data_IF_991610912838
#
_entry.id   IF_991610912838
#
_cell.length_a   1.000
_cell.length_b   1.000
_cell.length_c   1.000
_cell.angle_alpha   90.00
_cell.angle_beta   90.00
_cell.angle_gamma   90.00
#
_symmetry.space_group_name_H-M   'P 1'
#
loop_
_entity.id
_entity.type
_entity.pdbx_description
1 polymer ?
#
# COMPACT_ATOMS: atom_id res chain seq x y z
N UNK A 1 -16.76 -34.14 6.25
CA UNK A 1 -16.88 -32.59 4.82
C UNK A 1 -17.84 -31.55 5.40
N UNK A 2 -18.67 -31.70 5.77
CA UNK A 2 -19.67 -30.04 5.99
C UNK A 2 -19.12 -28.75 6.87
N UNK A 3 -18.52 -30.23 8.48
CA UNK A 3 -17.79 -29.54 8.85
C UNK A 3 -16.59 -29.08 8.81
N UNK A 4 -15.59 -29.66 8.04
CA UNK A 4 -14.38 -29.01 7.31
C UNK A 4 -14.58 -27.68 6.11
N UNK A 5 -15.06 -27.82 5.63
CA UNK A 5 -16.19 -26.75 4.60
C UNK A 5 -16.46 -25.47 6.00
N UNK A 6 -17.32 -25.23 6.42
CA UNK A 6 -17.56 -24.74 7.45
C UNK A 6 -16.40 -24.13 8.39
N UNK A 7 -15.54 -24.46 8.29
CA UNK A 7 -14.36 -23.90 9.45
C UNK A 7 -12.95 -23.22 8.54
N UNK A 8 -13.01 -23.72 7.19
CA UNK A 8 -12.75 -23.06 6.34
C UNK A 8 -12.94 -22.10 5.92
N UNK A 9 -14.03 -21.44 5.39
CA UNK A 9 -14.76 -20.56 5.27
C UNK A 9 -15.10 -19.61 6.24
N UNK A 10 -14.96 -20.26 7.41
CA UNK A 10 -14.82 -19.19 8.24
C UNK A 10 -13.27 -18.45 8.66
N UNK A 11 -12.67 -19.37 8.77
CA UNK A 11 -10.81 -18.84 8.57
C UNK A 11 -10.86 -17.65 7.13
N UNK A 12 -11.54 -18.18 6.09
CA UNK A 12 -11.12 -16.86 4.87
C UNK A 12 -11.78 -15.98 5.70
N UNK A 13 -13.48 -15.62 6.17
CA UNK A 13 -13.93 -14.94 6.60
C UNK A 13 -13.09 -13.58 7.61
N UNK A 14 -12.45 -14.47 8.25
CA UNK A 14 -11.74 -13.92 9.34
C UNK A 14 -10.79 -13.20 8.66
N UNK A 15 -10.29 -13.73 7.86
CA UNK A 15 -9.00 -13.75 7.42
C UNK A 15 -9.08 -11.90 6.11
N UNK A 16 -10.02 -11.90 5.63
CA UNK A 16 -10.92 -10.88 4.69
C UNK A 16 -11.04 -9.96 5.49
N UNK A 17 -12.01 -10.25 7.31
CA UNK A 17 -12.44 -8.98 7.59
C UNK A 17 -11.29 -8.12 8.59
N UNK A 18 -9.88 -9.41 8.87
CA UNK A 18 -8.80 -8.58 9.42
C UNK A 18 -7.76 -7.97 8.25
N UNK A 19 -8.20 -8.50 7.12
CA UNK A 19 -7.35 -7.53 6.03
C UNK A 19 -8.07 -5.80 5.70
N UNK A 20 -8.99 -6.04 5.92
CA UNK A 20 -10.00 -4.77 5.46
C UNK A 20 -10.22 -3.92 6.88
N UNK A 21 -9.51 -4.07 8.34
CA UNK A 21 -9.41 -3.32 9.12
C UNK A 21 -9.58 -1.70 8.50
N UNK A 22 -8.53 -1.12 8.20
CA UNK A 22 -8.70 0.56 7.91
C UNK A 22 -9.62 0.60 7.21
N UNK A 23 -10.15 -0.04 6.18
CA UNK A 23 -11.60 0.16 5.48
C UNK A 23 -12.48 0.45 6.39
N UNK A 24 -13.08 -0.63 7.14
CA UNK A 24 -13.89 -0.73 8.20
C UNK A 24 -14.21 0.31 8.82
N UNK A 25 -13.14 0.10 9.51
CA UNK A 25 -13.12 1.31 10.89
C UNK A 25 -12.50 2.68 10.44
N UNK A 26 -12.21 2.49 9.48
CA UNK A 26 -11.51 4.16 9.40
C UNK A 26 -12.86 5.35 8.39
N UNK A 27 -13.02 6.77 9.06
CA UNK A 27 -14.17 7.44 8.17
C UNK A 27 -14.23 7.53 6.97
N UNK A 28 -12.73 7.75 6.61
CA UNK A 28 -12.39 7.57 5.29
C UNK A 28 -11.45 6.47 4.24
N UNK A 29 -11.51 5.30 4.52
CA UNK A 29 -11.13 3.83 4.60
C UNK A 29 -11.48 3.60 3.15
N UNK A 30 -9.93 4.15 2.54
CA UNK A 30 -10.04 3.94 1.50
C UNK A 30 -8.45 3.05 1.04
N UNK A 31 -8.47 2.56 0.53
CA UNK A 31 -6.73 1.93 -0.17
C UNK A 31 -6.27 2.87 -0.41
N UNK A 32 -4.99 3.36 0.17
CA UNK A 32 -3.63 3.71 -0.12
C UNK A 32 -3.60 4.30 -1.99
N UNK A 33 -3.01 5.16 -2.42
CA UNK A 33 -2.50 4.74 -3.35
C UNK A 33 -1.29 4.48 -3.70
N UNK A 34 -1.38 3.44 -4.58
CA UNK A 34 0.10 2.47 -4.44
C UNK A 34 1.17 3.55 -5.46
N UNK A 35 0.84 4.88 -6.06
CA UNK A 35 1.92 5.62 -6.99
C UNK A 35 2.55 6.45 -5.54
N UNK A 36 3.65 6.26 -5.77
CA UNK A 36 4.60 7.27 -4.61
C UNK A 36 4.21 8.83 -4.78
N UNK A 37 3.69 9.24 -5.92
CA UNK A 37 3.50 10.47 -5.85
C UNK A 37 2.01 11.26 -4.96
N UNK A 38 1.31 10.21 -5.10
CA UNK A 38 0.32 10.29 -3.97
C UNK A 38 0.41 10.10 -2.49
N UNK A 39 1.64 10.02 -2.10
CA UNK A 39 2.19 9.83 -1.10
C UNK A 39 2.19 10.64 -0.16
N UNK A 40 1.88 11.77 0.38
CA UNK A 40 2.06 12.79 1.51
C UNK A 40 3.36 12.64 2.25
N UNK A 41 3.42 11.39 3.08
CA UNK A 41 4.60 11.10 3.44
C UNK A 41 5.68 10.74 2.08
N UNK A 42 5.69 9.83 1.59
CA UNK A 42 6.94 9.83 0.78
C UNK A 42 7.53 11.60 -0.21
N UNK A 43 6.37 12.25 -0.54
CA UNK A 43 6.88 14.19 -0.63
C UNK A 43 7.54 14.89 0.22
N UNK A 44 7.07 14.59 1.92
CA UNK A 44 7.47 15.36 3.00
C UNK A 44 9.10 14.47 3.09
N UNK A 45 9.33 13.15 2.38
CA UNK A 45 10.68 12.85 2.71
C UNK A 45 11.47 12.87 1.22
N UNK A 46 10.81 14.20 0.17
CA UNK A 46 11.46 14.15 -0.89
C UNK A 46 11.55 12.69 -1.70
N UNK A 47 10.99 12.14 -1.57
CA UNK A 47 11.30 10.86 -2.34
C UNK A 47 9.80 11.07 -3.49
N UNK A 48 10.43 10.99 -4.69
CA UNK A 48 9.63 10.93 -6.16
C UNK A 48 9.50 10.21 -6.83
N UNK A 49 9.52 10.02 -8.06
CA UNK A 49 9.51 9.35 -9.04
C UNK A 49 11.20 8.63 -9.25
N UNK A 50 10.95 7.46 -9.71
CA UNK A 50 12.85 6.82 -9.58
C UNK A 50 13.53 7.48 -10.62
N UNK A 51 12.76 7.52 -11.89
CA UNK A 51 13.13 8.25 -13.35
C UNK A 51 13.46 9.26 -12.80
N UNK A 52 12.30 10.40 -12.33
CA UNK A 52 13.05 11.97 -11.97
C UNK A 52 13.97 11.90 -11.00
N UNK A 53 14.12 11.49 -9.74
CA UNK A 53 15.27 11.34 -9.29
C UNK A 53 16.37 10.73 -9.86
N UNK A 54 16.58 9.95 -10.62
CA UNK A 54 17.76 9.69 -11.55
C UNK A 54 18.03 10.90 -12.32
N UNK A 55 17.14 11.39 -12.82
CA UNK A 55 17.29 12.06 -13.81
C UNK A 55 18.07 13.60 -13.16
N UNK A 56 17.72 14.18 -11.99
CA UNK A 56 17.81 14.74 -11.27
C UNK A 56 19.67 14.55 -11.11
N UNK A 57 19.64 13.49 -10.25
CA UNK A 57 21.02 12.87 -10.01
C UNK A 57 22.20 12.45 -10.98
N UNK A 58 21.79 12.48 -12.21
CA UNK A 58 22.77 12.83 -13.62
C UNK A 58 22.98 13.85 -13.65
N UNK A 59 22.12 15.03 -13.66
CA UNK A 59 22.09 16.65 -13.71
C UNK A 59 22.94 17.10 -12.72
N UNK A 60 22.95 16.34 -11.47
CA UNK A 60 23.59 16.98 -10.40
C UNK A 60 25.32 16.15 -10.64
N UNK A 61 25.39 15.40 -11.59
CA UNK A 61 26.72 14.27 -11.41
C UNK A 61 27.04 13.30 -10.27
N UNK A 62 25.80 13.00 -9.70
CA UNK A 62 25.32 12.31 -8.30
C UNK A 62 24.51 11.10 -8.73
N UNK A 63 24.66 10.79 -10.31
CA UNK A 63 24.47 9.41 -10.51
C UNK A 63 25.76 8.53 -10.80
N UNK A 64 25.90 7.71 -10.43
CA UNK A 64 27.06 6.77 -10.05
C UNK A 64 28.02 6.78 -11.81
#
# INVERSE_FOLDING_TARGET
>A
MVETLLLSVLIIAIAIALMSVKLIFSRHGKFESMHIHDSKAMKEKGIHCVIDQDREARKKNKAY
#
